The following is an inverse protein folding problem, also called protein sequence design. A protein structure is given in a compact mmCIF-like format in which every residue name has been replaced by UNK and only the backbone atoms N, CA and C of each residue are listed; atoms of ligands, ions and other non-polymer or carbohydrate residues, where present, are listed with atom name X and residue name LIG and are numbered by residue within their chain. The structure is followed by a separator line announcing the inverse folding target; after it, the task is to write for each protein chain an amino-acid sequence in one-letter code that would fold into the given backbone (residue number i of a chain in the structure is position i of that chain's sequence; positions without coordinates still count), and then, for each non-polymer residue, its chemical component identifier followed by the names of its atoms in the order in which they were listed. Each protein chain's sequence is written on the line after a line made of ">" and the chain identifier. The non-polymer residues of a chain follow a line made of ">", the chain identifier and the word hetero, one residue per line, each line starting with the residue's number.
data_IF_070302651633
#
_entry.id   IF_070302651633
#
_cell.length_a   1.000
_cell.length_b   1.000
_cell.length_c   1.000
_cell.angle_alpha   90.00
_cell.angle_beta   90.00
_cell.angle_gamma   90.00
#
_symmetry.space_group_name_H-M   'P 1'
#
loop_
_entity.id
_entity.type
_entity.pdbx_description
1 polymer ?
#
# COMPACT_ATOMS: atom_id res chain seq x y z
N UNK A 1 -9.44 2.02 -26.05
CA UNK A 1 -11.05 1.86 -26.18
C UNK A 1 -11.50 0.60 -27.09
N UNK A 2 -12.63 0.20 -27.54
CA UNK A 2 -13.13 -0.79 -27.73
C UNK A 2 -14.92 -0.36 -28.23
N UNK A 3 -15.20 -1.49 -29.15
CA UNK A 3 -16.81 -1.43 -29.44
C UNK A 3 -17.50 -2.79 -28.95
N UNK A 4 -18.91 -2.30 -28.59
CA UNK A 4 -19.48 -3.65 -27.91
C UNK A 4 -20.06 -3.75 -29.35
N UNK A 5 -20.91 -4.90 -29.98
CA UNK A 5 -22.38 -5.32 -30.88
C UNK A 5 -23.18 -6.11 -30.05
N UNK A 6 -23.92 -5.42 -30.53
CA UNK A 6 -25.26 -6.28 -29.64
C UNK A 6 -25.92 -6.62 -31.08
N UNK A 7 -26.48 -7.86 -31.19
CA UNK A 7 -27.44 -8.45 -32.34
C UNK A 7 -28.56 -8.36 -32.25
N UNK A 8 -29.64 -8.91 -32.97
CA UNK A 8 -30.96 -8.64 -32.92
C UNK A 8 -31.60 -9.42 -31.70
N UNK A 9 -31.71 -9.22 -30.58
CA UNK A 9 -31.91 -9.84 -29.49
C UNK A 9 -31.31 -9.84 -28.67
N UNK A 10 -29.54 -9.30 -28.55
CA UNK A 10 -29.00 -9.22 -27.31
C UNK A 10 -29.33 -8.14 -26.36
N UNK A 11 -29.63 -8.57 -25.26
CA UNK A 11 -29.37 -7.47 -24.06
C UNK A 11 -28.14 -7.38 -23.18
N UNK A 12 -27.05 -8.15 -23.12
CA UNK A 12 -26.18 -8.06 -22.10
C UNK A 12 -25.01 -8.39 -23.03
N UNK A 13 -24.03 -7.30 -22.59
CA UNK A 13 -22.39 -7.67 -23.36
C UNK A 13 -21.25 -7.71 -22.34
N UNK A 14 -19.95 -7.76 -22.33
CA UNK A 14 -19.00 -7.84 -21.46
C UNK A 14 -17.84 -7.15 -21.75
N UNK A 15 -17.57 -6.26 -21.02
CA UNK A 15 -16.03 -5.60 -21.03
C UNK A 15 -15.29 -6.55 -20.09
N UNK A 16 -14.49 -7.23 -20.58
CA UNK A 16 -12.79 -7.45 -19.95
C UNK A 16 -11.50 -6.60 -20.03
N UNK A 17 -10.92 -6.36 -18.38
CA UNK A 17 -9.91 -5.24 -18.38
C UNK A 17 -9.35 -6.15 -17.79
N UNK A 18 -7.77 -6.26 -17.56
CA UNK A 18 -7.12 -6.60 -17.55
C UNK A 18 -6.45 -5.75 -16.13
N UNK A 19 -6.11 -6.30 -14.52
CA UNK A 19 -5.51 -5.49 -14.40
C UNK A 19 -4.06 -6.26 -14.00
N UNK A 20 -2.72 -5.09 -14.37
CA UNK A 20 -1.37 -5.72 -14.47
C UNK A 20 -1.10 -6.10 -13.23
N UNK A 21 -0.38 -6.90 -13.15
CA UNK A 21 0.30 -7.32 -11.18
C UNK A 21 2.22 -6.83 -11.75
N UNK A 22 2.81 -6.22 -10.67
CA UNK A 22 3.66 -5.71 -10.68
C UNK A 22 4.21 -5.83 -8.95
N UNK A 23 5.19 -5.64 -8.72
CA UNK A 23 6.20 -5.51 -7.10
C UNK A 23 6.56 -4.04 -6.57
N UNK A 24 5.58 -2.99 -7.46
CA UNK A 24 5.71 -1.75 -7.41
C UNK A 24 4.72 -1.02 -6.32
N UNK A 25 5.35 -1.18 -5.10
CA UNK A 25 3.99 -0.43 -3.70
C UNK A 25 3.20 0.92 -4.71
N UNK A 26 2.06 0.74 -4.63
CA UNK A 26 0.88 1.49 -5.16
C UNK A 26 -0.39 1.94 -4.12
N UNK A 27 -0.48 3.06 -3.75
CA UNK A 27 -1.89 3.95 -2.93
C UNK A 27 -3.15 3.24 -3.79
N UNK A 28 -4.02 3.43 -3.04
CA UNK A 28 -5.52 3.13 -3.69
C UNK A 28 -5.31 3.97 -5.08
N UNK A 29 -5.65 2.85 -6.55
CA UNK A 29 -5.76 3.83 -7.99
C UNK A 29 -7.39 3.53 -8.14
N UNK A 30 -7.68 4.59 -8.89
CA UNK A 30 -8.77 4.90 -9.34
C UNK A 30 -9.06 5.41 -10.44
N UNK A 31 -9.49 4.41 -11.70
CA UNK A 31 -10.14 5.19 -12.98
C UNK A 31 -11.54 4.77 -13.49
N UNK A 32 -12.15 5.08 -14.35
CA UNK A 32 -13.10 5.26 -14.54
C UNK A 32 -13.44 4.42 -16.21
N UNK A 33 -14.52 3.51 -16.56
CA UNK A 33 -14.63 3.00 -17.73
C UNK A 33 -16.10 3.88 -18.22
N UNK A 34 -16.05 4.79 -19.17
CA UNK A 34 -17.19 5.36 -19.65
C UNK A 34 -18.00 5.12 -21.48
N UNK A 35 -19.21 4.46 -21.38
CA UNK A 35 -19.65 4.49 -22.48
C UNK A 35 -20.09 5.48 -22.85
N UNK A 36 -19.65 5.72 -24.36
CA UNK A 36 -19.80 7.12 -25.66
C UNK A 36 -20.20 6.21 -26.58
N UNK A 37 -20.54 7.37 -27.58
CA UNK A 37 -20.94 7.37 -29.10
C UNK A 37 -21.80 6.04 -29.23
N UNK A 38 -22.66 5.98 -28.59
CA UNK A 38 -23.94 4.95 -29.30
C UNK A 38 -24.31 5.48 -30.83
N UNK A 39 -24.73 3.86 -31.43
CA UNK A 39 -24.91 4.41 -33.02
C UNK A 39 -26.64 3.48 -33.08
N UNK A 40 -26.74 3.49 -34.53
CA UNK A 40 -28.33 2.70 -34.21
C UNK A 40 -29.23 2.43 -33.86
N UNK A 41 -29.07 4.53 -33.58
CA UNK A 41 -30.53 4.64 -32.98
C UNK A 41 -30.89 4.32 -31.88
N UNK A 42 -29.83 3.68 -31.24
CA UNK A 42 -29.85 4.01 -29.45
C UNK A 42 -29.32 5.20 -28.53
N UNK A 43 -29.51 5.48 -27.22
CA UNK A 43 -29.18 6.48 -26.68
C UNK A 43 -28.66 6.03 -25.39
N UNK A 44 -27.35 6.24 -24.93
CA UNK A 44 -27.28 6.44 -23.59
C UNK A 44 -27.89 6.19 -22.50
N UNK A 45 -27.73 5.50 -21.31
CA UNK A 45 -28.87 6.26 -20.43
C UNK A 45 -28.02 6.46 -19.48
N UNK A 46 -28.62 7.35 -17.64
CA UNK A 46 -28.10 7.68 -16.78
C UNK A 46 -26.83 7.01 -16.16
N UNK A 47 -26.17 5.44 -16.55
CA UNK A 47 -25.67 4.73 -15.83
C UNK A 47 -24.57 4.13 -16.41
N UNK A 48 -23.77 5.44 -17.42
CA UNK A 48 -23.03 5.26 -18.34
C UNK A 48 -21.59 5.43 -17.70
N UNK A 49 -21.26 5.60 -16.74
CA UNK A 49 -19.74 5.20 -16.03
C UNK A 49 -19.66 4.67 -14.88
N UNK A 50 -18.73 3.62 -14.86
CA UNK A 50 -18.35 2.92 -13.75
C UNK A 50 -16.90 3.18 -13.05
N UNK A 51 -16.71 3.37 -12.10
CA UNK A 51 -15.09 3.48 -11.22
C UNK A 51 -14.91 2.50 -10.98
N UNK A 52 -13.55 2.12 -11.01
CA UNK A 52 -13.07 0.74 -10.47
C UNK A 52 -11.72 1.51 -9.51
N UNK A 53 -11.97 0.51 -8.00
CA UNK A 53 -10.71 1.38 -7.17
C UNK A 53 -9.55 0.16 -7.36
N UNK A 54 -8.51 0.54 -7.55
CA UNK A 54 -7.57 -1.08 -7.39
C UNK A 54 -7.04 -1.03 -6.02
N UNK A 55 -7.20 -1.66 -4.82
CA UNK A 55 -6.97 -0.91 -3.84
C UNK A 55 -5.22 -1.11 -3.40
N UNK A 56 -4.60 -0.34 -2.47
CA UNK A 56 -3.20 -0.34 -2.67
C UNK A 56 -2.69 -1.52 -1.97
N UNK A 57 -1.97 -1.99 -2.48
CA UNK A 57 -1.01 -3.09 -2.99
C UNK A 57 0.92 -3.03 -2.50
N UNK A 58 1.13 -3.95 -2.35
CA UNK A 58 2.71 -4.31 -2.56
C UNK A 58 3.37 -3.54 -1.12
N UNK A 59 2.85 -3.42 -0.41
CA UNK A 59 3.28 -2.52 1.09
C UNK A 59 3.62 -0.96 0.30
N UNK A 60 2.69 -0.35 0.28
CA UNK A 60 2.82 1.23 -0.47
C UNK A 60 3.20 1.37 0.78
N UNK A 61 2.50 1.44 2.28
CA UNK A 61 2.95 2.01 3.29
C UNK A 61 4.20 1.36 4.12
N UNK A 62 4.65 0.41 3.51
CA UNK A 62 6.21 -0.13 4.09
C UNK A 62 6.28 -0.59 4.74
N UNK A 63 7.03 -1.96 5.38
CA UNK A 63 7.36 -2.64 6.32
C UNK A 63 8.46 -1.95 6.94
N UNK A 64 8.09 -2.05 8.46
CA UNK A 64 8.71 -1.31 10.36
C UNK A 64 9.68 -2.49 9.95
N UNK A 65 11.22 -2.11 10.59
CA UNK A 65 11.69 -3.25 11.14
C UNK A 65 13.09 -2.68 11.71
N UNK A 66 13.84 -3.67 12.18
CA UNK A 66 14.77 -3.30 12.77
C UNK A 66 16.23 -3.56 11.71
N UNK A 67 16.83 -2.84 11.25
CA UNK A 67 18.13 -3.29 10.55
C UNK A 67 18.92 -4.48 10.96
N UNK A 68 19.36 -5.64 10.08
CA UNK A 68 20.05 -6.48 10.48
C UNK A 68 21.15 -6.46 11.43
N UNK A 69 21.82 -5.24 11.24
CA UNK A 69 22.89 -5.17 12.23
C UNK A 69 22.46 -4.70 13.52
N UNK A 70 21.30 -4.40 13.93
CA UNK A 70 21.02 -3.52 15.25
C UNK A 70 19.87 -4.94 15.96
N UNK A 71 19.56 -5.92 14.77
CA UNK A 71 18.92 -7.93 15.73
C UNK A 71 19.99 -7.93 16.57
N UNK A 72 20.95 -7.42 16.97
CA UNK A 72 22.24 -8.39 18.30
C UNK A 72 23.23 -7.19 18.29
N UNK A 73 23.18 -6.97 19.97
CA UNK A 73 24.37 -5.87 20.14
C UNK A 73 25.00 -6.44 21.22
N UNK A 74 25.73 -6.06 21.60
CA UNK A 74 26.75 -6.77 22.84
C UNK A 74 27.20 -5.38 23.31
N UNK A 75 27.47 -4.91 24.64
CA UNK A 75 27.84 -3.12 24.84
C UNK A 75 28.50 -3.87 26.05
N UNK A 76 29.50 -3.03 26.30
CA UNK A 76 30.31 -3.19 27.94
C UNK A 76 29.45 -1.83 28.87
N UNK A 77 29.46 -2.34 30.04
CA UNK A 77 28.74 -1.13 30.74
C UNK A 77 29.94 -0.09 31.17
N UNK A 78 29.90 1.31 30.99
CA UNK A 78 31.45 1.76 31.15
C UNK A 78 31.12 2.91 32.32
N UNK A 79 32.14 3.19 32.94
CA UNK A 79 32.08 3.87 34.28
C UNK A 79 31.68 5.42 33.86
N UNK A 80 30.47 5.61 32.69
CA UNK A 80 30.15 6.72 32.36
C UNK A 80 28.32 5.95 31.42
N UNK A 81 27.39 6.97 31.68
CA UNK A 81 26.33 5.92 30.25
C UNK A 81 27.13 6.51 29.06
N UNK A 82 26.87 5.53 28.66
CA UNK A 82 27.15 4.98 27.52
C UNK A 82 25.36 5.22 26.44
N UNK A 83 25.65 5.31 25.36
CA UNK A 83 24.15 5.12 24.13
C UNK A 83 24.32 3.89 23.29
N UNK A 84 23.22 2.98 23.35
CA UNK A 84 23.46 2.02 21.80
C UNK A 84 22.15 2.77 21.13
N UNK A 85 22.60 2.34 19.82
CA UNK A 85 21.87 2.90 19.08
C UNK A 85 21.59 1.43 18.00
N UNK A 86 19.55 1.42 18.31
CA UNK A 86 19.08 0.83 17.10
C UNK A 86 18.77 1.38 16.01
N UNK A 87 19.28 0.83 14.78
CA UNK A 87 18.32 1.59 13.66
C UNK A 87 16.91 1.16 13.50
N UNK A 88 16.05 1.32 12.85
CA UNK A 88 15.07 1.26 12.22
C UNK A 88 15.20 1.55 10.93
N UNK A 89 14.61 0.52 10.30
CA UNK A 89 14.46 0.97 8.63
C UNK A 89 12.94 0.66 8.30
N UNK A 90 12.32 1.66 7.31
CA UNK A 90 10.71 1.62 6.22
C UNK A 90 11.26 0.83 4.81
N UNK A 91 11.33 -0.64 4.81
CA UNK A 91 11.13 -1.33 3.66
C UNK A 91 9.91 -1.13 2.75
N UNK A 92 10.28 -1.88 1.19
CA UNK A 92 9.02 -1.14 0.23
C UNK A 92 8.73 -0.01 0.10
N UNK A 93 7.49 0.30 0.69
CA UNK A 93 6.31 1.63 0.07
C UNK A 93 7.07 2.69 1.18
N UNK A 94 7.23 3.91 1.12
CA UNK A 94 6.93 5.25 1.78
C UNK A 94 6.15 5.59 1.94
N UNK A 95 4.81 5.50 1.32
CA UNK A 95 3.61 6.48 1.26
C UNK A 95 2.83 6.55 2.30
N UNK A 96 2.57 7.86 2.22
CA UNK A 96 2.05 8.35 4.08
C UNK A 96 2.71 8.11 5.10
N UNK A 97 2.45 9.09 6.37
CA UNK A 97 3.09 9.17 6.81
C UNK A 97 2.70 7.69 8.08
N UNK A 98 3.86 7.17 8.69
CA UNK A 98 3.23 6.35 9.94
C UNK A 98 4.71 6.78 11.16
N UNK A 99 3.62 5.74 12.39
CA UNK A 99 4.50 6.51 13.75
C UNK A 99 4.36 4.71 13.81
N UNK A 100 5.55 4.37 14.80
CA UNK A 100 5.85 3.13 15.39
C UNK A 100 5.94 3.30 16.75
N UNK A 101 5.21 2.47 17.92
CA UNK A 101 6.13 3.15 18.97
C UNK A 101 6.76 1.59 19.32
N UNK A 102 7.94 1.63 20.56
CA UNK A 102 8.69 0.66 20.81
C UNK A 102 8.80 1.01 22.38
N UNK A 103 9.06 -0.62 22.72
CA UNK A 103 9.57 -0.49 24.44
C UNK A 103 10.50 -1.67 24.67
N UNK A 104 11.26 -1.47 25.20
CA UNK A 104 12.12 -2.22 25.99
C UNK A 104 11.35 -3.35 27.34
N UNK A 105 11.86 -4.62 26.51
CA UNK A 105 11.49 -5.54 28.21
C UNK A 105 12.52 -6.26 28.57
N UNK A 106 12.20 -7.30 29.67
CA UNK A 106 13.33 -7.60 30.04
C UNK A 106 13.93 -7.19 31.79
N UNK A 107 15.13 -7.33 32.17
CA UNK A 107 16.18 -6.65 32.81
C UNK A 107 16.02 -5.51 32.64
N UNK A 108 15.55 -4.29 33.09
CA UNK A 108 15.71 -2.87 32.61
C UNK A 108 15.84 -1.81 33.26
N UNK A 109 16.09 -1.98 34.50
CA UNK A 109 16.52 -1.20 36.24
C UNK A 109 17.38 -0.18 35.24
N UNK A 110 18.55 -0.29 34.20
CA UNK A 110 20.05 0.07 33.91
C UNK A 110 19.98 0.90 32.91
N UNK A 111 18.52 1.12 32.49
CA UNK A 111 18.60 1.32 30.52
C UNK A 111 17.35 2.59 30.91
N UNK A 112 17.49 3.85 30.02
CA UNK A 112 16.69 4.99 30.00
C UNK A 112 16.63 5.53 28.78
N UNK A 113 15.77 5.76 27.61
CA UNK A 113 14.43 5.33 27.98
C UNK A 113 13.90 3.91 27.92
N UNK A 114 13.00 3.42 28.20
CA UNK A 114 12.44 2.12 27.92
C UNK A 114 10.76 2.04 27.21
N UNK A 115 10.89 3.20 26.66
CA UNK A 115 9.66 3.29 25.27
C UNK A 115 9.67 4.68 24.93
N UNK A 116 9.01 4.30 23.88
CA UNK A 116 8.80 5.94 23.04
C UNK A 116 7.60 5.42 21.53
N UNK A 117 7.39 6.80 21.18
CA UNK A 117 6.38 6.95 19.74
C UNK A 117 7.20 7.72 18.70
#
# INVERSE_FOLDING_TARGET
>A
SGELLFEPGDKDAVIAINILDDDIPEDDEIFAVRLTNAKGGAEIGSNDEVDIIIQSNDDAHGIIGFVQSSLSKQVEELEQNSMVTLTIERQRGTHRLVTVQWTANGNINDIFPTSGV
#
